data_IF_700494246799
#
_entry.id   IF_700494246799
#
_cell.length_a   1.000
_cell.length_b   1.000
_cell.length_c   1.000
_cell.angle_alpha   90.00
_cell.angle_beta   90.00
_cell.angle_gamma   90.00
#
_symmetry.space_group_name_H-M   'P 1'
#
loop_
_entity.id
_entity.type
_entity.pdbx_description
1 polymer ?
#
# COMPACT_ATOMS: atom_id res chain seq x y z
N UNK A 1 -6.00 -19.18 23.93
CA UNK A 1 -6.16 -17.99 23.93
C UNK A 1 -6.25 -17.09 22.56
N UNK A 2 -6.82 -16.42 22.39
CA UNK A 2 -6.75 -15.99 21.08
C UNK A 2 -6.85 -14.38 21.45
N UNK A 3 -6.56 -14.01 20.45
CA UNK A 3 -5.85 -12.36 21.16
C UNK A 3 -6.01 -11.74 19.19
N UNK A 4 -6.49 -10.10 19.40
CA UNK A 4 -6.59 -9.16 18.13
C UNK A 4 -6.08 -7.90 18.67
N UNK A 5 -5.12 -7.25 17.95
CA UNK A 5 -4.71 -6.10 18.28
C UNK A 5 -5.26 -4.91 17.08
N UNK A 6 -5.55 -3.70 17.65
CA UNK A 6 -6.32 -2.47 16.78
C UNK A 6 -5.73 -1.62 17.16
N UNK A 7 -5.65 -0.40 16.14
CA UNK A 7 -5.20 0.39 16.23
C UNK A 7 -6.72 2.04 15.96
N UNK A 8 -6.59 2.65 16.95
CA UNK A 8 -7.91 3.84 16.17
C UNK A 8 -7.69 4.40 14.87
N UNK A 9 -6.63 4.45 14.24
CA UNK A 9 -6.10 4.70 12.53
C UNK A 9 -4.78 3.84 12.16
N UNK A 10 -4.98 3.54 10.59
CA UNK A 10 -4.35 3.25 10.07
C UNK A 10 -2.49 3.35 10.05
N UNK A 11 -2.23 4.74 10.24
CA UNK A 11 -0.99 5.59 9.96
C UNK A 11 -0.68 6.86 11.36
N UNK A 12 0.28 6.65 11.75
CA UNK A 12 0.62 7.95 13.26
C UNK A 12 1.58 8.78 12.38
N UNK A 13 1.75 9.64 13.43
CA UNK A 13 2.76 10.72 12.75
C UNK A 13 4.10 10.24 13.81
N UNK A 14 5.35 10.64 13.79
CA UNK A 14 6.22 10.98 14.62
C UNK A 14 5.46 12.09 15.69
N UNK A 15 5.19 11.68 17.18
CA UNK A 15 4.65 12.57 18.06
C UNK A 15 3.11 11.95 18.74
N UNK A 16 2.50 11.94 17.37
CA UNK A 16 1.22 11.01 17.97
C UNK A 16 1.45 9.83 18.95
N UNK A 17 0.62 9.97 19.86
CA UNK A 17 0.12 8.73 20.57
C UNK A 17 -0.71 8.10 20.39
N UNK A 18 -0.02 6.22 19.82
CA UNK A 18 -0.60 5.85 19.47
C UNK A 18 -1.83 4.57 20.38
N UNK A 19 -3.16 4.92 20.76
CA UNK A 19 -4.09 4.31 20.83
C UNK A 19 -4.48 2.96 20.52
N UNK A 20 -4.32 2.02 20.71
CA UNK A 20 -4.03 0.82 20.79
C UNK A 20 -4.87 -0.29 21.49
N UNK A 21 -5.92 -0.96 21.11
CA UNK A 21 -6.65 -1.82 21.52
C UNK A 21 -6.09 -3.48 21.43
N UNK A 22 -5.83 -4.19 22.50
CA UNK A 22 -5.94 -5.63 22.29
C UNK A 22 -7.55 -6.24 22.86
N UNK A 23 -8.17 -7.17 22.11
CA UNK A 23 -9.12 -8.01 22.58
C UNK A 23 -8.42 -9.38 22.58
N UNK A 24 -8.36 -9.61 24.22
CA UNK A 24 -8.15 -11.18 24.49
C UNK A 24 -9.46 -11.86 24.51
N UNK A 25 -9.33 -12.96 23.49
CA UNK A 25 -10.22 -14.05 24.39
C UNK A 25 -9.49 -15.52 24.88
N UNK A 26 -10.62 -15.71 25.97
CA UNK A 26 -9.79 -16.60 26.55
C UNK A 26 -11.08 -17.14 27.38
N UNK A 27 -11.75 -18.09 26.37
CA UNK A 27 -12.91 -18.91 26.55
C UNK A 27 -12.67 -19.98 28.09
N UNK A 28 -11.46 -20.96 27.95
CA UNK A 28 -11.14 -21.72 28.47
C UNK A 28 -10.67 -21.20 30.17
N UNK A 29 -10.79 -20.04 30.30
CA UNK A 29 -10.42 -19.62 31.66
C UNK A 29 -8.68 -19.37 31.92
N UNK A 30 -8.03 -20.13 31.19
CA UNK A 30 -6.15 -20.75 31.89
C UNK A 30 -5.70 -19.50 32.29
N UNK A 31 -6.32 -18.52 32.10
CA UNK A 31 -5.73 -17.07 32.94
C UNK A 31 -5.81 -17.07 34.16
N UNK A 32 -4.70 -16.54 35.17
CA UNK A 32 -5.34 -16.21 36.31
C UNK A 32 -6.69 -14.63 36.40
N UNK A 33 -7.30 -14.44 37.16
CA UNK A 33 -7.99 -12.85 37.90
C UNK A 33 -6.50 -11.83 37.28
N UNK A 34 -6.50 -10.59 37.30
CA UNK A 34 -5.63 -9.97 36.57
C UNK A 34 -4.43 -10.07 36.12
N UNK A 35 -4.71 -11.11 35.33
CA UNK A 35 -3.32 -11.64 34.84
C UNK A 35 -2.76 -10.75 33.76
N UNK A 36 -0.94 -9.80 34.33
CA UNK A 36 -0.75 -9.10 33.31
C UNK A 36 -1.03 -8.97 31.80
N UNK A 37 -1.05 -7.86 31.06
CA UNK A 37 -1.27 -7.90 29.52
C UNK A 37 -0.32 -7.06 29.29
N UNK A 38 1.00 -7.28 28.56
CA UNK A 38 1.86 -6.85 28.30
C UNK A 38 2.18 -6.11 27.15
N UNK A 39 1.98 -4.59 26.71
CA UNK A 39 2.40 -4.64 25.07
C UNK A 39 3.84 -3.63 25.19
N UNK A 40 4.30 -4.37 23.93
CA UNK A 40 5.50 -3.34 23.75
C UNK A 40 5.74 -3.45 22.27
N UNK A 41 6.09 -1.73 22.21
CA UNK A 41 6.65 -1.00 20.95
C UNK A 41 7.86 -1.52 20.68
N UNK A 42 7.87 -1.80 18.93
CA UNK A 42 9.57 -1.42 18.34
C UNK A 42 9.41 -0.75 17.13
N UNK A 43 10.62 0.16 17.41
CA UNK A 43 11.12 1.20 16.13
C UNK A 43 11.26 0.13 14.91
N UNK A 44 11.33 0.54 13.57
CA UNK A 44 11.88 0.26 12.02
C UNK A 44 13.28 -0.61 12.09
N UNK A 45 13.75 -0.49 13.19
CA UNK A 45 15.43 -0.89 13.48
C UNK A 45 15.17 -2.16 14.12
N UNK A 46 13.70 -2.61 14.63
CA UNK A 46 13.96 -3.81 15.64
C UNK A 46 14.28 -3.49 16.80
N UNK A 47 14.58 -2.28 17.63
CA UNK A 47 15.08 -1.77 18.91
C UNK A 47 14.11 -1.86 19.52
N UNK A 48 13.52 -2.29 20.87
CA UNK A 48 12.80 -1.94 21.78
C UNK A 48 12.41 -0.21 21.94
N UNK A 49 11.56 0.08 22.27
CA UNK A 49 11.21 1.51 22.37
C UNK A 49 10.12 1.78 23.50
N UNK A 50 9.12 0.93 23.76
CA UNK A 50 8.52 1.19 25.18
C UNK A 50 7.35 0.19 25.58
N UNK A 51 6.99 0.14 26.50
CA UNK A 51 6.57 -0.97 27.37
C UNK A 51 5.28 -0.33 28.55
N UNK A 52 3.93 -1.13 28.19
CA UNK A 52 3.11 -0.65 29.06
C UNK A 52 2.38 -2.02 29.56
N UNK A 53 1.81 -2.24 30.83
CA UNK A 53 0.99 -3.01 31.27
C UNK A 53 -0.11 -2.83 32.15
N UNK A 54 -1.14 -3.50 31.42
CA UNK A 54 -2.61 -3.59 31.79
C UNK A 54 -2.37 -4.66 32.59
N UNK A 55 -3.51 -4.78 33.88
CA UNK A 55 -4.34 -6.14 34.41
C UNK A 55 -5.29 -6.14 34.70
N UNK A 56 -6.40 -5.04 34.28
CA UNK A 56 -7.31 -4.98 34.19
C UNK A 56 -8.05 -4.73 32.45
N UNK A 57 -8.79 -5.26 31.99
CA UNK A 57 -9.62 -5.24 30.64
C UNK A 57 -10.94 -4.99 31.09
N UNK A 58 -11.69 -4.78 30.20
CA UNK A 58 -13.25 -4.47 30.35
C UNK A 58 -14.07 -5.41 29.07
N UNK A 59 -14.73 -6.53 29.40
CA UNK A 59 -14.96 -7.61 28.65
C UNK A 59 -13.66 -7.62 27.74
N UNK A 60 -12.24 -8.14 28.28
CA UNK A 60 -11.57 -8.84 27.39
C UNK A 60 -10.55 -7.80 26.79
N UNK A 61 -11.20 -6.15 26.50
CA UNK A 61 -11.02 -5.59 25.83
C UNK A 61 -9.72 -4.31 27.01
N UNK A 62 -8.15 -4.18 26.28
CA UNK A 62 -7.15 -3.68 27.38
C UNK A 62 -6.93 -2.77 25.99
N UNK A 63 -6.91 -1.39 26.53
CA UNK A 63 -6.57 -0.13 25.70
C UNK A 63 -4.80 0.41 26.63
N UNK A 64 -4.35 0.63 25.53
CA UNK A 64 -2.99 0.95 25.78
C UNK A 64 -2.47 2.58 25.13
N UNK A 65 -2.32 3.10 25.49
CA UNK A 65 -2.07 4.43 25.07
C UNK A 65 -0.68 4.67 24.91
N UNK A 66 0.21 4.75 23.83
CA UNK A 66 1.68 4.41 23.48
C UNK A 66 2.11 5.45 22.78
N UNK A 67 2.87 6.51 23.77
CA UNK A 67 3.21 8.15 23.00
C UNK A 67 4.66 7.59 22.30
N UNK A 68 4.54 8.16 21.16
CA UNK A 68 6.02 8.51 20.25
C UNK A 68 6.48 9.75 20.53
N UNK A 69 8.26 10.06 19.88
CA UNK A 69 8.67 11.39 20.52
C UNK A 69 8.16 12.13 18.90
N UNK A 70 8.54 13.13 19.01
CA UNK A 70 8.54 13.84 17.75
C UNK A 70 9.54 13.63 16.81
N UNK A 71 10.83 13.23 17.04
CA UNK A 71 11.75 12.58 16.55
C UNK A 71 11.82 11.10 16.29
N UNK A 72 11.01 10.17 16.34
CA UNK A 72 10.78 9.05 16.21
C UNK A 72 10.68 8.85 15.00
N UNK A 73 11.82 7.49 14.34
CA UNK A 73 11.98 7.11 13.00
C UNK A 73 10.51 7.06 12.66
N UNK A 74 10.40 7.26 11.36
CA UNK A 74 9.60 6.83 10.37
C UNK A 74 9.74 5.59 9.61
N UNK A 75 8.19 5.10 9.30
CA UNK A 75 8.97 3.29 8.82
C UNK A 75 7.97 2.53 9.41
N UNK A 76 8.07 1.15 9.32
CA UNK A 76 7.10 0.09 10.41
C UNK A 76 7.45 -0.24 11.17
N UNK A 77 6.50 0.13 12.36
CA UNK A 77 7.10 -0.54 13.52
C UNK A 77 6.21 -2.27 13.69
N UNK A 78 6.91 -2.30 14.79
CA UNK A 78 5.84 -3.71 15.57
C UNK A 78 5.54 -3.47 16.92
N UNK A 79 4.33 -3.98 16.97
CA UNK A 79 3.69 -3.87 18.35
C UNK A 79 3.25 -5.79 18.92
N UNK A 80 4.00 -5.68 20.39
CA UNK A 80 3.95 -7.09 20.33
C UNK A 80 2.99 -7.09 21.87
N UNK A 81 2.23 -8.49 21.70
CA UNK A 81 1.43 -8.35 22.85
C UNK A 81 1.45 -9.63 23.41
N UNK A 82 2.08 -9.26 24.65
CA UNK A 82 2.28 -10.61 25.20
C UNK A 82 1.46 -11.18 26.61
N UNK A 83 0.93 -12.28 26.83
CA UNK A 83 0.01 -12.27 27.76
C UNK A 83 -0.36 -13.89 27.40
N UNK A 84 0.10 -14.86 28.99
CA UNK A 84 -0.08 -16.59 29.21
C UNK A 84 1.09 -16.79 28.51
N UNK A 85 2.17 -16.70 28.54
CA UNK A 85 3.33 -17.25 27.10
C UNK A 85 2.70 -17.09 25.77
N UNK A 86 1.89 -16.71 25.38
CA UNK A 86 1.56 -16.44 23.65
C UNK A 86 1.79 -14.93 23.68
N UNK A 87 2.90 -14.35 22.51
CA UNK A 87 2.81 -13.27 21.70
C UNK A 87 2.04 -12.82 20.29
N UNK A 88 1.26 -11.88 20.69
CA UNK A 88 0.35 -11.33 19.57
C UNK A 88 1.42 -10.50 18.83
N UNK A 89 1.31 -10.79 17.68
CA UNK A 89 2.35 -9.51 16.95
C UNK A 89 1.23 -8.61 15.68
N UNK A 90 1.60 -7.17 15.68
CA UNK A 90 0.97 -6.14 14.63
C UNK A 90 1.67 -5.33 14.04
N UNK A 91 2.12 -5.03 12.92
CA UNK A 91 2.85 -4.20 12.03
C UNK A 91 1.72 -3.02 11.92
N UNK A 92 2.45 -1.65 12.51
CA UNK A 92 1.63 -0.13 12.33
C UNK A 92 2.49 0.46 11.56
N UNK A 93 2.59 1.48 11.40
CA UNK A 93 2.90 2.58 10.40
C UNK A 93 3.16 3.74 10.66
N UNK A 94 4.42 4.59 10.94
CA UNK A 94 4.22 5.92 11.69
C UNK A 94 5.29 6.84 10.54
N UNK A 95 4.66 7.48 10.11
CA UNK A 95 4.91 8.23 8.54
C UNK A 95 4.84 9.87 8.79
N UNK A 96 5.69 10.66 8.33
CA UNK A 96 5.83 11.99 8.07
C UNK A 96 4.44 12.32 7.18
N UNK A 97 3.40 12.84 7.23
CA UNK A 97 2.53 13.09 6.17
C UNK A 97 2.86 14.51 6.24
N UNK A 98 3.39 14.83 5.46
CA UNK A 98 3.38 16.48 4.54
C UNK A 98 2.83 16.09 3.50
N UNK A 99 1.66 17.48 3.77
CA UNK A 99 0.32 17.53 2.64
C UNK A 99 1.11 17.80 1.35
N UNK A 100 0.50 17.47 0.14
CA UNK A 100 1.22 18.16 -1.14
C UNK A 100 0.98 19.46 -1.20
N UNK A 101 2.03 19.90 -1.92
CA UNK A 101 2.36 21.65 -2.14
C UNK A 101 1.87 21.67 -3.50
N UNK A 102 2.35 20.25 -4.24
CA UNK A 102 2.03 20.61 -6.25
C UNK A 102 1.13 19.51 -6.19
N UNK A 103 0.18 19.85 -7.44
CA UNK A 103 -0.43 19.12 -8.03
C UNK A 103 0.44 18.55 -9.40
N UNK A 104 0.06 17.15 -9.01
CA UNK A 104 0.79 16.34 -10.37
C UNK A 104 -0.37 15.82 -11.03
N UNK A 105 -0.79 15.93 -12.58
CA UNK A 105 -1.50 15.63 -13.21
C UNK A 105 -0.90 14.47 -14.19
N UNK A 106 -0.66 13.19 -14.18
CA UNK A 106 -0.67 12.05 -15.05
C UNK A 106 -1.61 11.67 -16.15
N UNK A 107 -1.53 11.89 -16.83
CA UNK A 107 -2.56 11.84 -17.90
C UNK A 107 -2.10 10.56 -19.40
N UNK A 108 -2.27 9.17 -18.67
CA UNK A 108 -2.17 7.99 -19.42
C UNK A 108 -2.79 7.93 -20.95
N UNK A 109 -2.56 7.21 -21.82
CA UNK A 109 -3.51 7.07 -23.01
C UNK A 109 -4.34 6.65 -22.53
N UNK A 110 -5.89 6.26 -23.41
CA UNK A 110 -6.87 5.88 -23.11
C UNK A 110 -6.71 4.59 -23.27
N UNK A 111 -6.31 3.97 -23.87
CA UNK A 111 -6.02 2.59 -23.97
C UNK A 111 -5.05 1.64 -23.01
N UNK A 112 -5.75 0.12 -22.76
CA UNK A 112 -5.22 -0.41 -22.46
C UNK A 112 -3.49 -0.63 -22.41
N UNK A 113 -2.38 -0.63 -21.23
CA UNK A 113 -1.37 -0.94 -21.44
C UNK A 113 -0.71 -2.28 -22.09
N UNK A 114 0.02 -1.94 -23.09
CA UNK A 114 0.32 -3.56 -23.78
C UNK A 114 1.65 -4.13 -23.45
N UNK A 115 1.94 -5.22 -23.27
CA UNK A 115 3.54 -5.61 -23.09
C UNK A 115 4.40 -5.81 -24.46
N UNK A 116 5.18 -4.61 -24.19
CA UNK A 116 6.55 -4.44 -25.14
C UNK A 116 5.62 -3.56 -26.09
N UNK A 117 4.67 -2.87 -25.82
CA UNK A 117 4.27 -1.08 -26.37
C UNK A 117 4.76 -0.38 -25.69
N UNK A 118 4.97 0.95 -27.02
CA UNK A 118 5.63 1.93 -25.69
C UNK A 118 4.36 2.46 -25.36
N UNK A 119 4.59 2.98 -23.85
CA UNK A 119 3.71 3.93 -23.26
C UNK A 119 4.50 5.51 -23.27
N UNK A 120 3.58 6.59 -23.95
CA UNK A 120 3.22 7.86 -24.08
C UNK A 120 2.78 8.32 -23.43
N UNK A 121 2.91 9.01 -22.19
CA UNK A 121 2.01 9.61 -20.68
C UNK A 121 2.65 10.85 -21.03
N UNK A 122 1.49 12.25 -20.60
CA UNK A 122 1.72 13.74 -20.11
C UNK A 122 1.98 13.98 -19.08
N UNK A 123 2.69 14.12 -18.03
CA UNK A 123 2.64 14.85 -16.94
C UNK A 123 2.66 16.50 -16.81
N UNK A 124 1.74 17.19 -15.98
CA UNK A 124 2.13 18.30 -15.95
C UNK A 124 1.90 18.63 -14.17
N UNK A 125 2.84 19.34 -13.74
CA UNK A 125 2.73 19.60 -12.50
C UNK A 125 2.81 21.57 -12.21
N UNK A 126 1.93 21.63 -11.34
CA UNK A 126 1.86 23.02 -10.91
C UNK A 126 1.93 22.96 -9.21
N UNK A 127 2.09 24.31 -8.69
CA UNK A 127 1.88 24.58 -7.30
C UNK A 127 0.29 24.79 -6.78
N UNK A 128 -0.16 24.37 -5.97
CA UNK A 128 -1.33 24.49 -5.68
C UNK A 128 -2.21 25.77 -5.47
N UNK A 129 -0.68 26.70 -5.49
CA UNK A 129 -1.79 28.07 -5.72
C UNK A 129 -1.73 28.32 -7.41
N UNK A 130 -1.53 28.09 -8.79
CA UNK A 130 -1.65 27.96 -9.32
C UNK A 130 -0.13 28.22 -10.57
N UNK A 131 0.72 28.24 -9.31
CA UNK A 131 2.54 28.34 -10.02
C UNK A 131 2.71 27.48 -10.53
N UNK A 132 3.25 27.87 -11.85
CA UNK A 132 4.18 26.53 -12.23
C UNK A 132 5.17 26.29 -11.81
N UNK A 133 5.02 24.81 -11.89
CA UNK A 133 5.80 23.87 -11.31
C UNK A 133 7.23 23.37 -11.95
N UNK A 134 8.29 24.85 -12.29
CA UNK A 134 9.36 24.47 -13.18
C UNK A 134 10.70 24.22 -13.06
N UNK A 135 11.53 22.93 -13.34
CA UNK A 135 12.63 22.16 -13.12
C UNK A 135 12.73 21.47 -12.33
N UNK A 136 11.57 20.66 -11.72
CA UNK A 136 11.20 20.15 -10.75
C UNK A 136 11.98 18.70 -10.91
N UNK A 137 12.42 17.90 -10.75
CA UNK A 137 12.62 16.48 -10.14
C UNK A 137 11.68 15.73 -10.13
N UNK A 138 11.54 14.14 -11.04
CA UNK A 138 10.39 13.35 -10.57
C UNK A 138 11.29 12.33 -10.94
N UNK A 139 10.61 11.21 -10.16
CA UNK A 139 10.47 10.10 -10.32
C UNK A 139 9.20 8.93 -10.05
N UNK A 140 8.42 8.22 -11.12
CA UNK A 140 7.67 7.48 -11.15
C UNK A 140 8.04 5.89 -11.34
N UNK A 141 7.28 4.92 -10.20
CA UNK A 141 7.47 4.23 -9.77
C UNK A 141 6.41 3.12 -9.66
N UNK A 142 6.33 1.83 -10.92
CA UNK A 142 5.06 1.11 -11.81
C UNK A 142 5.44 -0.42 -10.56
N UNK A 143 3.60 -0.39 -10.06
CA UNK A 143 3.84 -1.84 -9.33
C UNK A 143 2.79 -2.88 -10.06
N UNK A 144 3.00 -3.77 -10.58
CA UNK A 144 2.01 -4.68 -11.50
C UNK A 144 1.28 -5.86 -10.08
N UNK A 145 0.27 -5.58 -10.10
CA UNK A 145 -0.10 -7.17 -9.65
C UNK A 145 -1.10 -7.85 -10.37
N UNK A 146 -1.73 -8.93 -10.13
CA UNK A 146 -2.79 -10.12 -10.79
C UNK A 146 -4.18 -8.82 -10.66
N UNK A 147 -5.21 -9.20 -11.38
CA UNK A 147 -6.34 -8.80 -11.40
C UNK A 147 -7.07 -9.61 -12.51
N UNK A 148 -8.29 -10.20 -11.89
CA UNK A 148 -9.40 -11.30 -13.33
C UNK A 148 -10.17 -10.44 -14.41
N UNK A 149 -9.30 -10.68 -15.04
CA UNK A 149 -9.36 -10.87 -16.59
C UNK A 149 -10.72 -10.33 -17.21
N UNK A 150 -11.45 -9.26 -17.25
CA UNK A 150 -13.09 -9.39 -17.51
C UNK A 150 -12.88 -8.26 -18.84
N UNK A 151 -13.45 -8.61 -19.75
CA UNK A 151 -14.73 -8.12 -20.64
C UNK A 151 -15.66 -8.23 -20.99
N UNK A 152 -16.41 -6.52 -21.32
CA UNK A 152 -17.57 -6.01 -21.23
C UNK A 152 -18.91 -7.12 -21.68
N UNK A 153 -18.27 -7.37 -22.95
CA UNK A 153 -19.22 -8.59 -24.10
C UNK A 153 -19.08 -9.94 -23.36
N UNK A 154 -18.44 -10.63 -22.28
CA UNK A 154 -17.87 -11.76 -22.01
C UNK A 154 -18.18 -11.86 -20.30
N UNK A 155 -19.12 -11.80 -19.26
CA UNK A 155 -19.22 -11.56 -18.18
C UNK A 155 -19.11 -13.40 -18.00
N UNK A 156 -19.16 -14.38 -18.74
CA UNK A 156 -19.53 -15.64 -18.45
C UNK A 156 -18.69 -16.39 -18.72
N UNK A 157 -17.55 -15.66 -19.07
CA UNK A 157 -16.08 -16.31 -19.62
C UNK A 157 -15.19 -16.36 -18.34
N UNK A 158 -14.40 -17.03 -17.87
CA UNK A 158 -12.99 -16.82 -17.57
C UNK A 158 -11.55 -17.26 -18.14
N UNK A 159 -10.99 -16.20 -18.27
CA UNK A 159 -9.90 -15.80 -19.34
C UNK A 159 -8.51 -16.05 -18.43
N UNK A 160 -8.33 -16.31 -17.17
CA UNK A 160 -6.93 -16.37 -16.42
C UNK A 160 -6.54 -17.77 -16.36
N UNK A 161 -5.85 -17.90 -16.23
CA UNK A 161 -5.02 -19.44 -16.68
C UNK A 161 -4.68 -19.84 -14.81
N UNK A 162 -5.70 -20.65 -14.33
CA UNK A 162 -5.43 -21.10 -12.73
C UNK A 162 -4.04 -21.86 -12.49
N UNK A 163 -3.12 -22.52 -13.50
CA UNK A 163 -2.15 -22.94 -13.53
C UNK A 163 -0.69 -22.02 -13.10
N UNK A 164 -1.17 -20.35 -13.62
CA UNK A 164 -0.21 -19.30 -13.01
C UNK A 164 0.14 -18.90 -11.93
N UNK A 165 1.17 -18.38 -11.56
CA UNK A 165 1.11 -17.58 -10.64
C UNK A 165 1.61 -16.21 -10.40
N UNK A 166 1.51 -15.24 -10.48
CA UNK A 166 2.24 -13.82 -10.69
C UNK A 166 2.08 -13.36 -9.06
N UNK A 167 3.90 -13.37 -8.73
CA UNK A 167 3.75 -12.35 -7.86
C UNK A 167 4.26 -10.78 -8.02
N UNK A 168 3.73 -10.02 -7.23
CA UNK A 168 3.70 -8.33 -8.05
C UNK A 168 5.43 -7.97 -8.16
N UNK A 169 5.31 -7.44 -9.05
CA UNK A 169 6.96 -7.04 -10.02
C UNK A 169 6.77 -5.61 -9.80
N UNK A 170 7.90 -5.10 -9.33
CA UNK A 170 8.19 -3.82 -9.19
C UNK A 170 8.56 -3.16 -10.65
N UNK A 171 8.31 -2.29 -11.30
CA UNK A 171 9.03 -1.84 -12.59
C UNK A 171 10.07 -0.96 -12.50
N UNK A 172 10.80 -0.89 -13.16
CA UNK A 172 11.90 0.13 -13.69
C UNK A 172 11.68 1.51 -13.10
N UNK A 173 12.09 2.16 -12.07
CA UNK A 173 12.11 3.91 -12.00
C UNK A 173 12.32 4.33 -13.18
N UNK A 174 11.57 5.29 -13.43
CA UNK A 174 11.23 6.15 -14.11
C UNK A 174 11.42 7.89 -14.61
N UNK A 175 12.46 8.63 -14.15
CA UNK A 175 12.93 9.62 -13.68
C UNK A 175 13.45 10.49 -14.90
N UNK A 176 13.20 11.67 -14.85
CA UNK A 176 13.34 13.07 -15.19
C UNK A 176 13.31 14.58 -14.41
N UNK A 177 12.64 14.75 -15.14
CA UNK A 177 12.86 16.76 -14.85
C UNK A 177 11.80 17.26 -15.58
N UNK A 178 10.59 18.28 -15.03
CA UNK A 178 9.59 18.88 -15.70
C UNK A 178 10.04 20.03 -16.19
N UNK A 179 9.93 20.53 -17.43
CA UNK A 179 10.50 21.90 -18.38
C UNK A 179 9.76 23.08 -18.03
N UNK A 180 10.20 24.30 -18.43
CA UNK A 180 10.14 25.91 -17.94
C UNK A 180 8.25 25.74 -17.68
N UNK A 181 7.81 25.41 -18.49
CA UNK A 181 6.05 25.42 -18.02
C UNK A 181 5.02 23.87 -17.10
N UNK A 182 6.26 23.61 -16.25
CA UNK A 182 5.85 22.10 -15.64
C UNK A 182 5.66 20.75 -16.58
N UNK A 183 5.34 20.70 -17.52
CA UNK A 183 5.39 19.59 -18.64
C UNK A 183 6.50 18.75 -18.43
N UNK A 184 6.15 17.67 -18.61
CA UNK A 184 7.26 16.28 -19.30
C UNK A 184 6.22 15.12 -19.41
N UNK A 185 7.04 14.74 -20.89
CA UNK A 185 6.62 13.62 -21.91
C UNK A 185 7.46 12.67 -21.24
N UNK A 186 6.62 11.58 -20.99
CA UNK A 186 6.97 10.02 -20.05
C UNK A 186 6.59 8.91 -20.93
N UNK A 187 7.77 8.35 -21.17
CA UNK A 187 8.20 7.55 -22.63
C UNK A 187 8.77 6.13 -21.72
N UNK A 188 7.86 5.20 -21.67
CA UNK A 188 8.82 3.78 -21.43
C UNK A 188 8.11 2.80 -21.70
N UNK A 189 8.55 1.81 -21.73
CA UNK A 189 8.25 0.36 -22.25
C UNK A 189 8.28 -0.96 -21.12
N UNK A 190 7.41 -1.44 -21.06
CA UNK A 190 6.60 -3.02 -19.74
C UNK A 190 7.31 -4.29 -20.74
N UNK A 191 7.89 -4.96 -19.83
CA UNK A 191 8.27 -6.13 -20.52
C UNK A 191 7.78 -7.07 -19.36
N UNK A 192 6.15 -6.81 -18.65
CA UNK A 192 6.30 -7.49 -17.50
C UNK A 192 5.19 -8.11 -17.54
N UNK A 193 5.10 -9.58 -16.81
CA UNK A 193 3.93 -10.35 -16.71
C UNK A 193 3.92 -11.66 -17.81
N UNK A 194 5.32 -12.16 -18.52
CA UNK A 194 5.45 -13.09 -19.40
C UNK A 194 4.71 -14.46 -18.85
N UNK A 195 4.48 -14.72 -17.54
CA UNK A 195 3.97 -15.92 -16.93
C UNK A 195 2.40 -15.17 -16.00
N UNK A 196 1.99 -14.38 -16.03
CA UNK A 196 0.79 -13.62 -15.46
C UNK A 196 0.11 -14.70 -15.76
N UNK A 197 -0.87 -15.22 -14.98
CA UNK A 197 -2.40 -15.59 -15.23
C UNK A 197 -3.02 -14.97 -16.12
N UNK A 198 -3.40 -13.85 -16.74
CA UNK A 198 -4.19 -13.04 -17.43
C UNK A 198 -4.03 -11.21 -17.05
N UNK A 199 -5.12 -10.21 -17.21
CA UNK A 199 -4.39 -9.29 -16.72
C UNK A 199 -3.64 -8.72 -15.86
N UNK A 200 -3.16 -7.65 -15.31
CA UNK A 200 -2.46 -7.03 -14.33
C UNK A 200 -3.32 -5.75 -14.36
N UNK A 201 -3.08 -5.30 -12.65
CA UNK A 201 -3.33 -3.91 -12.31
C UNK A 201 -2.27 -2.99 -12.37
N UNK A 202 -1.63 -2.24 -13.11
CA UNK A 202 -0.87 -1.22 -12.61
C UNK A 202 -0.81 -0.17 -12.16
N UNK A 203 0.09 0.30 -11.26
CA UNK A 203 -0.53 1.49 -10.36
C UNK A 203 0.82 2.08 -10.29
N UNK A 204 0.95 3.25 -10.69
CA UNK A 204 2.19 4.17 -11.01
C UNK A 204 2.36 5.17 -9.96
N UNK A 205 3.03 5.50 -8.94
CA UNK A 205 2.97 6.34 -7.75
C UNK A 205 4.06 7.06 -8.41
N UNK A 206 3.83 8.58 -8.45
CA UNK A 206 4.83 9.59 -9.61
C UNK A 206 4.96 10.54 -8.13
N UNK A 207 6.16 10.78 -7.74
CA UNK A 207 6.99 11.39 -7.09
C UNK A 207 7.80 12.42 -7.73
N UNK A 208 7.07 14.05 -7.02
CA UNK A 208 7.74 14.96 -7.67
C UNK A 208 8.48 16.21 -6.58
N UNK A 209 10.17 16.43 -6.36
CA UNK A 209 10.62 17.30 -5.58
C UNK A 209 10.39 18.35 -5.29
N UNK A 210 10.55 19.08 -4.69
CA UNK A 210 10.98 20.47 -4.19
C UNK A 210 12.42 21.02 -4.27
N UNK A 211 12.56 22.16 -3.91
CA UNK A 211 13.85 22.19 -3.95
C UNK A 211 14.88 21.97 -2.76
N UNK A 212 13.85 21.92 -1.57
CA UNK A 212 13.80 22.04 0.02
C UNK A 212 14.53 20.25 0.07
N UNK A 213 13.95 19.22 -1.23
CA UNK A 213 14.02 17.84 -0.60
C UNK A 213 12.96 17.14 -0.20
N UNK A 214 11.86 18.29 0.29
CA UNK A 214 10.67 17.63 0.05
C UNK A 214 9.63 16.99 -1.11
N UNK A 215 8.76 16.57 -1.18
CA UNK A 215 7.99 15.94 -2.26
C UNK A 215 6.70 15.77 -2.40
N UNK A 216 5.91 15.75 -3.40
CA UNK A 216 4.91 15.91 -3.62
C UNK A 216 4.46 14.33 -4.49
N UNK A 217 3.53 13.73 -3.67
CA UNK A 217 2.99 12.35 -4.42
C UNK A 217 1.70 12.27 -5.07
N UNK A 218 1.20 12.03 -6.16
CA UNK A 218 0.29 11.62 -6.62
C UNK A 218 0.39 9.42 -7.22
N UNK A 219 -0.89 9.14 -7.57
CA UNK A 219 -1.08 7.57 -8.03
C UNK A 219 -1.88 7.72 -8.74
N UNK A 220 -1.67 6.85 -9.93
CA UNK A 220 -2.42 6.19 -10.91
C UNK A 220 -2.50 4.90 -11.29
N UNK A 221 -4.06 4.19 -11.93
CA UNK A 221 -3.70 3.19 -12.15
C UNK A 221 -4.36 2.76 -13.74
N UNK A 222 -3.76 1.52 -14.46
CA UNK A 222 -4.31 1.44 -15.43
C UNK A 222 -3.85 -0.23 -15.52
N UNK A 223 -5.18 -0.85 -16.45
CA UNK A 223 -5.25 -1.98 -16.85
C UNK A 223 -4.18 -2.50 -17.82
N UNK A 224 -2.83 -3.16 -17.55
CA UNK A 224 -2.06 -3.77 -18.39
C UNK A 224 -2.66 -4.69 -19.01
N UNK A 225 -2.03 -5.37 -20.14
CA UNK A 225 -2.08 -6.75 -20.88
C UNK A 225 -0.81 -7.25 -20.92
N UNK A 226 -0.16 -8.75 -20.19
CA UNK A 226 0.67 -9.07 -20.88
C UNK A 226 0.37 -9.65 -22.44
N UNK A 227 -0.25 -9.96 -22.90
CA UNK A 227 -0.74 -10.87 -23.70
C UNK A 227 -1.37 -9.83 -24.61
N UNK A 228 -1.59 -10.05 -26.24
CA UNK A 228 -2.31 -9.87 -27.32
C UNK A 228 -3.42 -9.91 -27.25
N UNK A 229 -3.95 -11.12 -27.01
CA UNK A 229 -5.11 -12.29 -27.22
C UNK A 229 -5.33 -13.03 -25.36
N UNK A 230 -6.70 -13.43 -25.64
CA UNK A 230 -6.99 -13.85 -24.70
C UNK A 230 -8.25 -15.36 -24.62
N UNK A 231 -7.56 -16.14 -24.95
CA UNK A 231 -9.03 -16.98 -24.93
C UNK A 231 -9.69 -17.71 -23.47
N UNK A 232 -10.90 -17.64 -23.83
CA UNK A 232 -11.49 -17.30 -22.73
C UNK A 232 -12.43 -18.83 -22.81
N UNK A 233 -12.90 -19.50 -21.18
CA UNK A 233 -13.63 -20.61 -21.11
C UNK A 233 -14.85 -20.40 -20.47
N UNK A 234 -16.28 -20.28 -21.47
CA UNK A 234 -17.43 -20.71 -20.52
C UNK A 234 -18.00 -22.47 -19.76
N UNK A 235 -17.98 -22.03 -18.62
CA UNK A 235 -18.22 -23.47 -17.92
C UNK A 235 -19.97 -23.36 -18.74
N UNK A 236 -20.25 -24.90 -18.78
CA UNK A 236 -21.66 -25.30 -19.42
C UNK A 236 -22.36 -24.76 -18.04
N UNK A 237 -23.46 -24.43 -17.84
CA UNK A 237 -24.17 -23.82 -16.71
C UNK A 237 -24.71 -25.11 -16.14
N UNK A 238 -24.87 -25.66 -15.41
CA UNK A 238 -25.18 -26.87 -14.50
C UNK A 238 -26.93 -26.09 -14.42
N UNK A 239 -27.27 -26.27 -15.12
CA UNK A 239 -29.15 -25.92 -14.80
C UNK A 239 -29.42 -27.53 -13.48
N UNK A 240 -29.27 -26.41 -11.99
CA UNK A 240 -29.30 -27.09 -11.10
C UNK A 240 -30.96 -28.03 -11.45
N UNK A 241 -31.69 -28.94 -11.62
CA UNK A 241 -33.33 -29.04 -10.63
C UNK A 241 -33.27 -29.27 -9.50
#
# INVERSE_FOLDING_TARGET
IKGFIYGDRGVWRPGDTLHLGFMLNDRSRMLPANHPVIMELYNPLGQFYLRKTQTKGEAGLYVFDMPTEPDAPTGAWNVNVNVGGVTFTKRLRIETIKPNRLKISLTMPPKKLLRGEPLDAAMHVEWLQGATARNLKYDIQGTFISTPTTFSGYKKFYFDDPSKIFNSEESKVISGVTDAAGDATIKARFEIGASAPGMLLASFVTRVYEESGDFSIDANRAFYSPYRRYDGIKSPQQDGE
#
